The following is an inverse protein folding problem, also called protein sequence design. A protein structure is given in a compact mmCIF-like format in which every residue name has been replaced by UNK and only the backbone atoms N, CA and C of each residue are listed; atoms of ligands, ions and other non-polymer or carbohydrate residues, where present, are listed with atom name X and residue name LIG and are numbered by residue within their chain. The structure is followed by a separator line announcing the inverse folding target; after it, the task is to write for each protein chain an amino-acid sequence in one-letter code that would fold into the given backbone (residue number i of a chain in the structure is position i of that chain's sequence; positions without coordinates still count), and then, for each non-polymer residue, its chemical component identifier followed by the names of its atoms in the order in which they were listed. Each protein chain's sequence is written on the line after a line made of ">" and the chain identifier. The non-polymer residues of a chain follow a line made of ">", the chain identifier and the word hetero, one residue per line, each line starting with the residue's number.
data_IF_803584947362
#
_entry.id   IF_803584947362
#
_cell.length_a   1.000
_cell.length_b   1.000
_cell.length_c   1.000
_cell.angle_alpha   90.00
_cell.angle_beta   90.00
_cell.angle_gamma   90.00
#
_symmetry.space_group_name_H-M   'P 1'
#
loop_
_entity.id
_entity.type
_entity.pdbx_description
1 polymer ?
#
# COMPACT_ATOMS: atom_id res chain seq x y z
N UNK A 1 21.39 9.78 0.31
CA UNK A 1 20.83 10.66 -0.16
C UNK A 1 19.80 10.34 -0.79
N UNK A 2 19.63 8.51 -0.73
CA UNK A 2 17.81 7.88 -1.26
C UNK A 2 17.01 8.14 0.34
N UNK A 3 17.22 8.42 1.30
CA UNK A 3 16.28 8.16 2.55
C UNK A 3 15.35 9.49 2.25
N UNK A 4 15.83 10.79 1.80
CA UNK A 4 14.81 11.71 1.68
C UNK A 4 13.93 11.88 0.50
N UNK A 5 14.08 11.00 -0.63
CA UNK A 5 13.20 10.86 -1.34
C UNK A 5 12.00 9.91 -0.92
N UNK A 6 12.30 8.41 -0.63
CA UNK A 6 11.04 7.67 0.51
C UNK A 6 10.36 8.29 1.14
N UNK A 7 10.90 9.35 1.69
CA UNK A 7 10.01 9.69 2.98
C UNK A 7 8.77 10.94 2.12
N UNK A 8 8.95 11.13 0.55
CA UNK A 8 7.88 11.71 0.23
C UNK A 8 6.60 11.51 -0.17
N UNK A 9 6.50 9.73 0.02
CA UNK A 9 5.51 9.12 -0.25
C UNK A 9 4.59 8.99 0.75
N UNK A 10 5.41 8.61 2.40
CA UNK A 10 5.24 8.58 3.55
C UNK A 10 4.18 10.21 3.84
N UNK A 11 5.19 11.33 3.62
CA UNK A 11 4.28 12.45 3.69
C UNK A 11 3.13 12.35 2.89
N UNK A 12 3.04 11.95 1.95
CA UNK A 12 1.46 12.12 1.23
C UNK A 12 0.53 11.42 2.08
N UNK A 13 0.89 10.17 2.24
CA UNK A 13 -0.02 9.07 2.82
C UNK A 13 -0.28 9.57 4.30
N UNK A 14 0.56 10.40 5.48
CA UNK A 14 0.08 10.76 6.31
C UNK A 14 -0.82 11.81 6.03
N UNK A 15 -0.42 12.83 4.78
CA UNK A 15 -1.46 14.13 4.93
C UNK A 15 -2.89 12.88 4.14
N UNK A 16 -2.83 12.08 3.33
CA UNK A 16 -4.27 11.50 2.82
C UNK A 16 -4.88 11.03 4.17
N UNK A 17 -4.50 10.89 5.17
CA UNK A 17 -4.89 10.55 6.51
C UNK A 17 -5.33 11.72 7.26
N UNK A 18 -4.62 12.70 7.24
CA UNK A 18 -5.47 14.09 7.75
C UNK A 18 -6.88 14.62 7.09
N UNK A 19 -6.63 14.42 5.78
CA UNK A 19 -7.84 14.42 4.75
C UNK A 19 -8.93 13.47 4.89
N UNK A 20 -8.59 12.18 5.47
CA UNK A 20 -9.85 10.90 5.49
C UNK A 20 -10.40 11.64 6.50
N UNK A 21 -9.66 11.79 8.13
CA UNK A 21 -10.58 12.37 9.35
C UNK A 21 -11.33 13.75 9.30
N UNK A 22 -11.02 14.76 8.36
CA UNK A 22 -11.91 15.51 8.19
C UNK A 22 -12.76 15.27 7.08
N UNK A 23 -12.90 13.90 6.39
CA UNK A 23 -14.07 13.91 5.54
C UNK A 23 -14.58 12.20 5.74
N UNK A 24 -15.35 11.80 7.05
CA UNK A 24 -15.33 10.43 7.41
C UNK A 24 -16.16 9.72 6.51
N UNK A 25 -17.19 10.41 5.61
CA UNK A 25 -18.23 10.14 4.77
C UNK A 25 -17.19 9.80 3.32
N UNK A 26 -16.35 9.83 3.21
CA UNK A 26 -15.36 9.79 1.30
C UNK A 26 -14.15 9.11 1.86
N UNK A 27 -14.08 8.17 0.91
CA UNK A 27 -13.12 7.10 0.97
C UNK A 27 -12.22 7.77 0.27
N UNK A 28 -10.98 8.08 0.85
CA UNK A 28 -9.71 8.67 0.22
C UNK A 28 -8.14 7.69 0.02
N UNK A 29 -8.17 7.21 -0.97
CA UNK A 29 -7.23 6.24 -1.58
C UNK A 29 -5.97 6.91 -1.69
N UNK A 30 -4.89 6.77 -1.49
CA UNK A 30 -3.20 7.19 -1.87
C UNK A 30 -3.00 6.21 -3.23
N UNK A 31 -2.67 6.97 -4.50
CA UNK A 31 -2.13 6.23 -5.45
C UNK A 31 -1.13 6.56 -5.56
N UNK A 32 -0.13 5.58 -5.75
CA UNK A 32 1.44 5.60 -6.22
C UNK A 32 1.92 4.44 -7.40
N UNK A 33 3.20 5.03 -7.67
CA UNK A 33 3.81 4.16 -8.44
C UNK A 33 4.72 3.08 -8.02
N UNK A 34 6.00 2.47 -8.95
CA UNK A 34 6.74 1.40 -7.93
C UNK A 34 7.84 2.25 -7.09
N UNK A 35 8.12 3.66 -7.26
CA UNK A 35 8.91 3.95 -6.03
C UNK A 35 8.71 3.98 -4.90
N UNK A 36 7.18 4.10 -4.60
CA UNK A 36 6.79 3.81 -3.02
C UNK A 36 6.11 2.59 -2.68
N UNK A 37 6.67 1.33 -3.40
CA UNK A 37 6.85 -0.21 -2.88
C UNK A 37 8.30 0.01 -1.74
N UNK A 38 8.00 0.32 -0.91
CA UNK A 38 8.44 0.64 0.37
C UNK A 38 8.06 0.04 1.64
N UNK A 39 8.87 -0.55 2.59
CA UNK A 39 7.95 -1.31 3.70
C UNK A 39 7.70 -0.17 4.69
N UNK A 40 8.12 0.90 4.94
CA UNK A 40 7.81 2.10 6.06
C UNK A 40 6.45 2.58 5.99
N UNK A 41 5.94 2.68 4.51
CA UNK A 41 4.32 2.84 3.99
C UNK A 41 3.53 1.89 4.36
N UNK A 42 3.79 0.69 4.19
CA UNK A 42 3.32 -0.36 4.63
C UNK A 42 2.83 -0.42 6.39
N UNK A 43 3.74 -0.34 7.29
CA UNK A 43 4.29 -0.45 8.58
C UNK A 43 3.15 0.98 8.93
N UNK A 44 3.20 2.32 8.57
CA UNK A 44 2.62 3.18 8.40
C UNK A 44 1.19 3.29 8.22
N UNK A 45 0.81 2.45 7.33
CA UNK A 45 -0.96 2.20 6.75
C UNK A 45 -1.22 1.28 7.55
N UNK A 46 -0.55 0.16 8.24
CA UNK A 46 -1.13 -0.82 9.18
C UNK A 46 -1.09 0.10 10.70
N UNK A 47 -0.45 0.94 11.18
CA UNK A 47 -0.65 1.33 12.26
C UNK A 47 -1.79 2.21 12.11
N UNK A 48 -1.85 3.16 10.86
CA UNK A 48 -2.97 4.26 10.87
C UNK A 48 -4.48 3.26 11.17
N UNK A 49 -4.64 1.91 10.28
CA UNK A 49 -5.73 1.29 10.79
C UNK A 49 -5.91 0.87 12.06
N UNK A 50 -4.84 0.59 12.72
CA UNK A 50 -5.02 0.17 13.91
C UNK A 50 -5.63 1.11 15.25
N UNK A 51 -4.96 2.50 14.62
CA UNK A 51 -5.22 3.66 15.82
C UNK A 51 -6.42 4.51 15.22
N UNK A 52 -6.90 4.54 14.00
CA UNK A 52 -8.24 5.45 13.69
C UNK A 52 -9.48 4.92 13.05
N UNK A 53 -9.49 3.94 14.16
CA UNK A 53 -11.11 3.47 13.97
C UNK A 53 -11.77 3.51 12.20
N UNK A 54 -11.16 2.93 11.52
CA UNK A 54 -11.89 2.60 10.14
C UNK A 54 -11.92 4.30 9.50
N UNK A 55 -11.16 5.64 10.22
CA UNK A 55 -11.01 6.63 9.21
C UNK A 55 -9.66 6.75 8.43
N UNK A 56 -8.74 5.73 8.89
CA UNK A 56 -7.64 6.13 7.59
C UNK A 56 -7.49 5.36 6.35
N UNK A 57 -7.08 6.15 5.60
CA UNK A 57 -6.84 6.51 4.22
C UNK A 57 -6.33 5.02 3.26
N UNK A 58 -7.15 4.79 2.63
CA UNK A 58 -6.91 3.54 1.71
C UNK A 58 -5.04 3.83 1.19
N UNK A 59 -4.51 2.76 0.37
CA UNK A 59 -3.17 2.98 -0.51
C UNK A 59 -3.49 1.67 -1.95
N UNK A 60 -3.16 2.00 -3.09
CA UNK A 60 -3.16 1.60 -3.63
C UNK A 60 -1.49 1.72 -4.26
N UNK A 61 -1.12 0.64 -4.53
CA UNK A 61 1.22 0.94 -4.74
C UNK A 61 1.23 0.19 -5.81
N UNK A 62 1.45 0.50 -6.63
CA UNK A 62 2.44 -0.63 -8.02
C UNK A 62 3.34 -1.26 -7.12
N UNK A 63 3.12 -2.68 -7.04
CA UNK A 63 4.26 -3.68 -6.56
C UNK A 63 5.86 -3.28 -7.54
N UNK A 64 6.50 -3.98 -6.76
CA UNK A 64 8.62 -3.47 -7.48
C UNK A 64 9.14 -4.74 -6.67
N UNK A 65 8.83 -5.52 -5.80
CA UNK A 65 9.96 -6.29 -5.24
C UNK A 65 9.13 -7.53 -4.60
N UNK A 66 9.96 -8.32 -5.00
CA UNK A 66 9.04 -10.14 -5.09
C UNK A 66 8.69 -10.47 -3.24
N UNK A 67 8.09 -9.87 -2.93
CA UNK A 67 8.15 -9.60 -1.36
C UNK A 67 7.65 -11.26 -1.02
N UNK A 68 7.90 -11.79 0.39
CA UNK A 68 7.59 -13.20 0.96
C UNK A 68 6.46 -12.64 1.71
N UNK A 69 5.19 -13.82 1.72
CA UNK A 69 3.86 -12.83 2.27
C UNK A 69 4.30 -14.12 3.15
N UNK A 70 2.64 -13.79 4.34
CA UNK A 70 2.79 -14.65 5.39
C UNK A 70 1.41 -15.28 4.53
N UNK A 71 0.82 -16.70 5.67
CA UNK A 71 0.11 -17.42 5.56
C UNK A 71 -0.92 -17.12 6.67
N UNK A 72 -1.89 -17.95 6.74
CA UNK A 72 -3.29 -17.67 7.59
C UNK A 72 -2.87 -18.30 9.23
N UNK A 73 -1.58 -18.97 8.97
CA UNK A 73 -1.23 -19.52 10.20
C UNK A 73 0.48 -18.46 10.70
N UNK A 74 0.37 -16.79 9.87
CA UNK A 74 1.63 -16.09 10.35
C UNK A 74 3.13 -16.66 10.12
N UNK A 75 2.94 -17.53 8.72
CA UNK A 75 4.38 -18.53 8.91
C UNK A 75 4.88 -17.89 7.48
N UNK A 76 6.21 -17.85 6.98
CA UNK A 76 6.08 -17.19 5.78
C UNK A 76 5.79 -18.21 4.32
N UNK A 77 5.15 -18.30 3.57
CA UNK A 77 4.30 -19.19 2.57
C UNK A 77 5.82 -19.44 1.97
N UNK A 78 5.24 -20.67 1.39
CA UNK A 78 6.37 -21.19 0.43
C UNK A 78 6.50 -19.92 -1.35
N UNK A 79 5.14 -20.11 -1.38
CA UNK A 79 5.49 -18.92 -2.62
C UNK A 79 5.58 -17.15 -1.97
N UNK A 80 6.04 -16.78 -2.91
CA UNK A 80 6.16 -15.69 -2.68
C UNK A 80 5.46 -14.24 -3.77
N UNK A 81 5.15 -13.02 -3.54
CA UNK A 81 4.15 -12.24 -3.89
C UNK A 81 3.32 -12.48 -5.26
N UNK A 82 4.90 -12.47 -6.10
CA UNK A 82 4.78 -12.42 -8.08
C UNK A 82 3.82 -13.97 -8.06
N UNK A 83 4.35 -14.94 -7.51
CA UNK A 83 3.90 -16.83 -8.08
C UNK A 83 2.96 -16.40 -7.56
N UNK A 84 2.09 -16.19 -6.09
CA UNK A 84 0.69 -16.07 -5.64
C UNK A 84 -0.21 -15.12 -7.25
N UNK A 85 0.01 -14.26 -7.18
CA UNK A 85 -0.17 -13.08 -8.20
C UNK A 85 -0.58 -13.66 -9.42
N UNK A 86 0.15 -14.31 -9.81
CA UNK A 86 0.02 -14.90 -11.73
C UNK A 86 -0.52 -16.40 -11.13
N UNK A 87 -1.05 -16.88 -9.65
CA UNK A 87 -1.95 -18.07 -10.37
C UNK A 87 -3.38 -17.37 -9.75
N UNK A 88 -3.44 -16.27 -9.52
CA UNK A 88 -4.60 -15.62 -8.89
C UNK A 88 -5.59 -15.12 -10.33
N UNK A 89 -6.75 -14.94 -10.55
CA UNK A 89 -7.49 -14.64 -11.40
C UNK A 89 -7.33 -12.92 -11.67
N UNK A 90 -7.12 -12.46 -12.97
CA UNK A 90 -7.07 -11.07 -13.58
C UNK A 90 -8.29 -10.00 -12.57
N UNK A 91 -8.11 -9.26 -12.31
CA UNK A 91 -9.35 -8.46 -12.16
C UNK A 91 -9.88 -7.14 -12.75
N UNK A 92 -8.55 -6.63 -13.43
CA UNK A 92 -8.87 -5.81 -15.06
C UNK A 92 -7.21 -5.41 -15.23
N UNK A 93 -7.58 -4.37 -16.16
CA UNK A 93 -6.59 -4.05 -16.96
C UNK A 93 -6.30 -2.12 -16.67
N UNK A 94 -4.95 -1.93 -16.36
CA UNK A 94 -4.98 -0.23 -16.56
C UNK A 94 -3.77 -0.28 -17.43
N UNK A 95 -3.86 0.38 -18.77
CA UNK A 95 -3.61 0.70 -19.63
C UNK A 95 -3.12 1.91 -19.39
N UNK A 96 -1.78 1.87 -19.88
CA UNK A 96 -0.97 3.08 -20.10
C UNK A 96 -1.64 3.88 -21.18
N UNK A 97 -2.08 4.96 -21.18
CA UNK A 97 -2.66 6.48 -21.91
C UNK A 97 -1.22 6.62 -22.57
N UNK A 98 -1.32 5.84 -24.05
CA UNK A 98 -0.07 6.10 -24.94
C UNK A 98 -0.20 8.17 -25.51
#
# INVERSE_FOLDING_TARGET
>A
MAEKESYRWLKAYRKANEVALQAPDTMVITVADREADIYYLYHEAQHAQFSQENTAAYWLIRFSSNRKILNDNGRPDQEKLIEKTKSTSRQGDISRNR
#
